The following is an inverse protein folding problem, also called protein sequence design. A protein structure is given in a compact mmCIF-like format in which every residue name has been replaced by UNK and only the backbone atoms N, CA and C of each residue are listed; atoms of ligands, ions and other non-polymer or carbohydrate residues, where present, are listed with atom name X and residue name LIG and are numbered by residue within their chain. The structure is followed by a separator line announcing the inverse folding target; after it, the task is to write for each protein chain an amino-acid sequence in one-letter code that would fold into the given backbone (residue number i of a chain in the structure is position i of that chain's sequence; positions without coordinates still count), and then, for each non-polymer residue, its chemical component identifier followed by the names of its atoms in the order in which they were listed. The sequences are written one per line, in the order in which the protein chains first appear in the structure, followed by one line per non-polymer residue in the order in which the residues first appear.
data_IF_577493065408
#
_entry.id   IF_577493065408
#
_cell.length_a   1.000
_cell.length_b   1.000
_cell.length_c   1.000
_cell.angle_alpha   90.00
_cell.angle_beta   90.00
_cell.angle_gamma   90.00
#
_symmetry.space_group_name_H-M   'P 1'
#
loop_
_entity.id
_entity.type
_entity.pdbx_description
1 polymer ?
#
# COMPACT_ATOMS: atom_id res chain seq x y z
N UNK A 1 11.98 -26.70 -21.49
CA UNK A 1 11.95 -25.93 -20.50
C UNK A 1 12.03 -24.15 -20.40
N UNK A 2 12.42 -23.65 -21.39
CA UNK A 2 11.77 -22.32 -22.46
C UNK A 2 10.33 -22.36 -21.81
N UNK A 3 9.86 -22.76 -22.90
CA UNK A 3 8.21 -22.10 -22.73
C UNK A 3 7.63 -22.82 -21.73
N UNK A 4 8.03 -23.38 -20.64
CA UNK A 4 7.04 -23.67 -19.64
C UNK A 4 7.74 -22.30 -18.74
N UNK A 5 8.55 -21.91 -18.56
CA UNK A 5 9.36 -20.68 -17.61
C UNK A 5 8.30 -19.46 -18.34
N UNK A 6 8.06 -19.38 -19.33
CA UNK A 6 7.15 -17.94 -20.07
C UNK A 6 5.70 -18.16 -19.32
N UNK A 7 5.31 -19.61 -19.56
CA UNK A 7 3.97 -19.87 -19.14
C UNK A 7 3.90 -19.58 -17.87
N UNK A 8 4.72 -19.84 -17.17
CA UNK A 8 4.57 -19.00 -15.32
C UNK A 8 5.06 -18.00 -15.14
N UNK A 9 5.58 -16.95 -16.07
CA UNK A 9 5.55 -15.44 -15.82
C UNK A 9 4.41 -15.05 -16.24
N UNK A 10 3.90 -14.72 -17.41
CA UNK A 10 2.76 -14.56 -17.71
C UNK A 10 1.58 -15.18 -16.47
N UNK A 11 1.89 -15.88 -16.33
CA UNK A 11 0.74 -15.95 -15.30
C UNK A 11 0.71 -15.84 -13.90
N UNK A 12 2.25 -15.07 -13.56
CA UNK A 12 2.55 -14.65 -12.38
C UNK A 12 1.44 -12.54 -12.71
N UNK A 13 2.49 -12.47 -14.15
CA UNK A 13 1.85 -10.99 -14.13
C UNK A 13 0.60 -10.83 -14.34
N UNK A 14 -0.71 -11.86 -14.91
CA UNK A 14 -1.90 -11.83 -14.91
C UNK A 14 -2.43 -11.75 -13.10
N UNK A 15 -1.64 -12.45 -12.03
CA UNK A 15 -2.54 -12.61 -10.81
C UNK A 15 -1.81 -11.35 -10.22
N UNK A 16 -0.97 -10.78 -10.86
CA UNK A 16 -0.43 -9.12 -10.09
C UNK A 16 -1.29 -8.52 -10.45
N UNK A 17 -1.86 -7.93 -11.67
CA UNK A 17 -3.39 -7.19 -11.94
C UNK A 17 -4.01 -7.51 -11.74
N UNK A 18 -4.76 -8.56 -11.45
CA UNK A 18 -6.01 -9.07 -11.07
C UNK A 18 -5.80 -8.95 -9.21
N UNK A 19 -4.51 -8.73 -8.76
CA UNK A 19 -4.76 -8.41 -7.35
C UNK A 19 -4.59 -6.64 -7.17
N UNK A 20 -3.94 -6.23 -7.86
CA UNK A 20 -4.02 -4.66 -8.14
C UNK A 20 -4.96 -3.79 -8.10
N UNK A 21 -6.11 -4.16 -9.26
CA UNK A 21 -7.54 -4.26 -9.59
C UNK A 21 -8.60 -4.87 -8.16
N UNK A 22 -8.36 -5.78 -7.80
CA UNK A 22 -8.91 -6.48 -6.55
C UNK A 22 -8.50 -5.06 -4.93
N UNK A 23 -7.39 -4.68 -5.32
CA UNK A 23 -7.08 -3.59 -4.07
C UNK A 23 -7.31 -2.55 -4.00
N UNK A 24 -7.92 -1.76 -5.98
CA UNK A 24 -8.42 -0.65 -6.08
C UNK A 24 -9.90 -0.98 -5.57
N UNK A 25 -10.24 -2.11 -6.18
CA UNK A 25 -12.06 -1.73 -6.06
C UNK A 25 -12.30 -2.22 -4.00
N UNK A 26 -11.73 -2.66 -3.84
CA UNK A 26 -11.53 -2.88 -2.06
C UNK A 26 -11.11 -1.31 -1.44
N UNK A 27 -10.53 -0.34 -1.65
CA UNK A 27 -10.25 0.83 -1.46
C UNK A 27 -11.33 1.78 -1.56
N UNK A 28 -12.23 1.40 -2.59
CA UNK A 28 -13.54 2.36 -3.23
C UNK A 28 -14.56 1.93 -2.22
N UNK A 29 -14.27 0.43 -1.62
CA UNK A 29 -15.78 0.20 -1.50
C UNK A 29 -15.61 0.48 0.72
N UNK A 30 -16.92 0.83 0.97
CA UNK A 30 -17.00 2.07 2.61
C UNK A 30 -16.07 0.76 3.41
N UNK A 31 -15.54 -0.23 3.21
CA UNK A 31 -14.48 -0.82 4.26
C UNK A 31 -13.12 -0.01 4.16
N UNK A 32 -12.40 -0.12 2.54
CA UNK A 32 -11.73 0.65 2.19
C UNK A 32 -11.52 2.04 3.00
N UNK A 33 -12.56 2.25 2.23
CA UNK A 33 -12.88 4.32 2.93
C UNK A 33 -12.88 4.45 4.38
N UNK A 34 -13.22 3.62 5.16
CA UNK A 34 -13.10 3.85 6.55
C UNK A 34 -11.49 3.48 6.96
N UNK A 35 -11.06 2.26 6.52
CA UNK A 35 -9.41 1.82 7.12
C UNK A 35 -8.65 3.39 6.22
N UNK A 36 -8.61 3.75 5.31
CA UNK A 36 -8.18 5.43 4.78
C UNK A 36 -8.19 6.47 5.49
N UNK A 37 -9.58 6.44 6.09
CA UNK A 37 -9.93 7.82 6.79
C UNK A 37 -9.59 7.62 8.55
N UNK A 38 -9.29 6.33 8.89
CA UNK A 38 -8.96 6.32 10.09
C UNK A 38 -7.22 6.00 10.26
N UNK A 39 -6.51 5.90 9.22
CA UNK A 39 -5.03 5.77 8.96
C UNK A 39 -5.01 7.43 9.25
N UNK A 40 -5.76 8.07 8.37
CA UNK A 40 -5.43 9.74 8.02
C UNK A 40 -5.48 10.28 9.77
N UNK A 41 -6.76 10.07 10.18
CA UNK A 41 -7.13 10.60 11.52
C UNK A 41 -5.61 10.02 12.76
N UNK A 42 -5.41 9.36 12.61
CA UNK A 42 -4.49 8.31 13.55
C UNK A 42 -3.09 9.41 13.27
N UNK A 43 -2.59 9.29 11.72
CA UNK A 43 -1.77 10.10 11.46
C UNK A 43 -1.57 11.76 11.55
N UNK A 44 -2.60 12.38 11.95
CA UNK A 44 -2.93 13.79 11.93
C UNK A 44 -3.00 13.89 13.66
N UNK A 45 -3.60 12.98 14.20
CA UNK A 45 -3.77 13.16 15.56
C UNK A 45 -2.22 12.92 16.57
N UNK A 46 -1.23 11.90 15.70
CA UNK A 46 0.36 11.68 16.77
C UNK A 46 0.66 12.88 15.91
N UNK A 47 0.68 13.42 14.61
CA UNK A 47 1.41 14.56 14.71
C UNK A 47 1.17 15.77 14.94
N UNK A 48 0.43 15.82 15.55
CA UNK A 48 -0.26 17.43 15.98
C UNK A 48 0.18 17.17 17.56
N UNK A 49 0.54 15.80 18.52
CA UNK A 49 0.71 15.63 19.10
C UNK A 49 2.22 15.68 19.42
N UNK A 50 3.51 15.02 18.17
CA UNK A 50 4.76 15.19 18.15
C UNK A 50 4.84 17.21 18.09
N UNK A 51 3.94 17.89 17.49
CA UNK A 51 4.54 18.97 17.21
C UNK A 51 4.46 19.98 19.03
N UNK A 52 3.94 19.10 19.86
CA UNK A 52 3.77 19.57 21.37
C UNK A 52 4.49 18.83 22.70
N UNK A 53 5.21 17.23 22.17
CA UNK A 53 5.84 16.77 23.19
C UNK A 53 7.19 17.50 23.68
N UNK A 54 7.40 17.32 24.71
CA UNK A 54 8.88 17.97 25.10
C UNK A 54 9.91 16.87 24.49
N UNK A 55 10.94 17.92 23.90
CA UNK A 55 12.06 17.19 22.43
C UNK A 55 12.55 15.88 23.44
N UNK A 56 12.98 15.76 24.73
CA UNK A 56 13.37 15.24 25.34
C UNK A 56 13.00 13.82 26.27
N UNK A 57 11.58 13.71 25.81
CA UNK A 57 10.64 12.63 26.27
C UNK A 57 10.38 11.64 25.06
N UNK A 58 11.48 11.04 25.00
CA UNK A 58 11.98 10.28 23.93
C UNK A 58 10.68 9.01 23.84
N UNK A 59 10.56 8.64 25.26
CA UNK A 59 9.65 7.17 24.81
C UNK A 59 8.11 7.75 23.92
N UNK A 60 7.69 8.66 24.14
CA UNK A 60 6.31 9.84 23.83
C UNK A 60 6.64 9.74 22.61
N UNK A 61 7.76 10.38 22.44
CA UNK A 61 8.21 10.38 20.81
C UNK A 61 8.41 9.42 20.18
N UNK A 62 9.18 7.88 20.41
CA UNK A 62 8.87 7.19 19.76
C UNK A 62 7.46 6.58 19.43
N UNK A 63 6.68 5.98 20.38
CA UNK A 63 5.54 6.10 20.35
C UNK A 63 4.33 6.41 19.38
N UNK A 64 4.69 7.98 19.27
CA UNK A 64 4.35 9.05 18.21
C UNK A 64 4.40 8.46 16.79
N UNK A 65 5.88 8.72 16.75
CA UNK A 65 6.21 7.89 15.69
C UNK A 65 5.70 6.72 15.34
N UNK A 66 5.86 5.68 16.60
CA UNK A 66 5.18 4.47 15.57
C UNK A 66 3.56 4.25 15.21
N UNK A 67 2.98 5.16 16.09
CA UNK A 67 1.58 5.55 15.45
C UNK A 67 1.84 5.72 13.95
N UNK A 68 2.68 7.14 13.85
CA UNK A 68 2.52 7.54 12.18
C UNK A 68 2.67 6.17 11.11
N UNK A 69 3.99 6.04 11.50
CA UNK A 69 4.70 4.75 10.80
C UNK A 69 3.92 3.50 10.58
N UNK A 70 2.97 2.91 11.80
CA UNK A 70 1.54 1.86 10.97
C UNK A 70 0.68 2.58 10.32
N UNK A 71 0.42 4.04 10.68
CA UNK A 71 -0.81 4.22 9.90
C UNK A 71 -0.30 4.78 8.37
N UNK A 72 0.73 5.26 8.22
CA UNK A 72 1.27 5.50 6.73
C UNK A 72 1.45 3.82 5.99
N UNK A 73 2.06 3.17 6.65
CA UNK A 73 2.60 1.73 6.32
C UNK A 73 1.17 0.78 5.32
N UNK A 74 -0.10 0.99 5.96
CA UNK A 74 -1.19 -0.09 5.45
C UNK A 74 -0.99 1.40 4.10
N UNK A 75 -1.78 2.35 3.91
CA UNK A 75 -1.83 3.35 3.12
C UNK A 75 -0.67 2.89 2.08
N UNK A 76 0.65 2.58 2.17
CA UNK A 76 1.58 2.32 1.34
C UNK A 76 2.21 0.81 0.94
N UNK A 77 1.25 -0.22 1.27
CA UNK A 77 1.17 -1.35 0.83
C UNK A 77 -0.14 -1.89 0.02
N UNK A 78 -1.14 -0.80 0.08
CA UNK A 78 -2.07 -0.68 -0.56
C UNK A 78 -1.66 -0.23 -2.02
N UNK A 79 -0.68 1.18 -1.76
CA UNK A 79 -0.46 1.54 -3.19
C UNK A 79 0.39 1.16 -3.67
N UNK A 80 1.61 0.46 -3.13
CA UNK A 80 2.61 -0.59 -3.67
C UNK A 80 1.83 -1.99 -4.74
N UNK A 81 0.66 -2.45 -4.03
CA UNK A 81 -0.18 -3.65 -4.65
C UNK A 81 -0.55 -2.63 -5.69
N UNK A 82 -1.27 -2.32 -5.97
CA UNK A 82 -2.06 -1.27 -7.07
C UNK A 82 -0.87 -0.92 -8.21
N UNK A 83 0.53 -0.32 -7.99
CA UNK A 83 0.99 0.12 -8.45
C UNK A 83 2.09 -0.89 -9.39
N UNK A 84 2.25 -2.27 -8.68
CA UNK A 84 2.34 -3.32 -8.98
C UNK A 84 1.97 -4.20 -10.23
N UNK A 85 0.36 -4.18 -9.80
CA UNK A 85 -0.70 -4.60 -10.91
C UNK A 85 -0.41 -3.77 -12.09
N UNK A 86 -0.45 -2.16 -11.80
CA UNK A 86 -0.22 -1.29 -13.12
C UNK A 86 0.92 -1.49 -13.82
N UNK A 87 2.14 -1.99 -13.37
CA UNK A 87 3.14 -2.53 -14.08
C UNK A 87 3.15 -3.61 -14.78
N UNK A 88 2.56 -4.95 -13.94
CA UNK A 88 2.23 -6.35 -14.87
C UNK A 88 1.46 -5.93 -16.35
N UNK A 89 0.14 -4.66 -15.59
CA UNK A 89 -0.34 -5.10 -17.17
C UNK A 89 0.38 -4.17 -17.82
N UNK A 90 1.35 -3.06 -17.72
CA UNK A 90 2.45 -2.60 -19.00
C UNK A 90 3.27 -3.75 -19.82
N UNK A 91 3.69 -4.55 -18.75
CA UNK A 91 4.44 -5.73 -19.34
C UNK A 91 3.96 -6.23 -20.05
N UNK A 92 2.50 -6.96 -19.90
CA UNK A 92 1.53 -8.02 -20.73
C UNK A 92 1.05 -7.40 -22.22
N UNK A 93 1.18 -6.08 -21.69
CA UNK A 93 0.35 -5.13 -22.99
C UNK A 93 2.26 -5.52 -24.16
N UNK A 94 3.10 -4.76 -23.60
CA UNK A 94 4.44 -5.04 -24.53
C UNK A 94 4.96 -6.10 -24.65
N UNK A 95 4.85 -7.24 -23.97
CA UNK A 95 5.11 -8.52 -24.67
C UNK A 95 3.67 -8.89 -26.33
N UNK A 96 3.01 -8.40 -26.25
CA UNK A 96 1.91 -8.92 -27.15
C UNK A 96 1.72 -8.09 -28.44
N UNK A 97 2.60 -7.08 -28.51
CA UNK A 97 2.91 -6.21 -29.15
C UNK A 97 4.70 -6.43 -29.82
#
# INVERSE_FOLDING_TARGET
MAGEVEKNGASALYREVDFGIAVETFLGSPIGKYLVQRAEEEVEEAVEKLKRVDCTATQEIRALQNQIYRAESIQYWLAEAIQAGQIASDELIDQRI
#
